data_IF_633650711098
#
_entry.id   IF_633650711098
#
_cell.length_a   1.000
_cell.length_b   1.000
_cell.length_c   1.000
_cell.angle_alpha   90.00
_cell.angle_beta   90.00
_cell.angle_gamma   90.00
#
_symmetry.space_group_name_H-M   'P 1'
#
loop_
_entity.id
_entity.type
_entity.pdbx_description
1 polymer ?
#
# COMPACT_ATOMS: atom_id res chain seq x y z
N UNK A 1 -10.51 -11.04 2.09
CA UNK A 1 -11.16 -11.49 0.87
C UNK A 1 -12.07 -12.93 1.27
N UNK A 2 -12.81 -12.69 0.18
CA UNK A 2 -13.95 -13.76 0.66
C UNK A 2 -14.89 -14.41 -0.58
N UNK A 3 -15.90 -15.26 -0.74
CA UNK A 3 -16.68 -15.56 -1.19
C UNK A 3 -17.15 -14.56 -2.11
N UNK A 4 -17.65 -14.51 -3.36
CA UNK A 4 -18.67 -13.86 -3.82
C UNK A 4 -19.54 -14.35 -4.21
N UNK A 5 -20.81 -13.48 -4.04
CA UNK A 5 -22.29 -14.11 -3.96
C UNK A 5 -22.82 -14.07 -5.26
N UNK A 6 -22.19 -13.75 -6.25
CA UNK A 6 -22.61 -13.61 -7.82
C UNK A 6 -21.71 -13.53 -8.59
N UNK A 7 -21.03 -14.16 -9.80
CA UNK A 7 -19.95 -14.20 -10.50
C UNK A 7 -21.00 -13.82 -11.82
N UNK A 8 -20.21 -12.60 -12.78
CA UNK A 8 -20.91 -12.70 -13.94
C UNK A 8 -20.06 -12.96 -15.04
N UNK A 9 -20.11 -13.71 -16.14
CA UNK A 9 -19.39 -14.60 -16.80
C UNK A 9 -20.01 -14.87 -18.24
N UNK A 10 -19.04 -14.99 -19.11
CA UNK A 10 -19.60 -15.54 -20.55
C UNK A 10 -20.30 -16.84 -20.54
N UNK A 11 -19.97 -17.66 -21.40
CA UNK A 11 -20.38 -18.46 -22.11
C UNK A 11 -19.39 -19.58 -22.07
N UNK A 12 -17.98 -19.54 -21.75
CA UNK A 12 -17.05 -20.13 -21.84
C UNK A 12 -17.03 -21.71 -21.35
N UNK A 13 -16.70 -22.10 -21.51
CA UNK A 13 -16.38 -23.79 -21.62
C UNK A 13 -15.87 -23.77 -19.93
N UNK A 14 -15.10 -23.19 -19.86
CA UNK A 14 -14.35 -22.82 -18.43
C UNK A 14 -15.57 -22.81 -17.37
N UNK A 15 -16.17 -21.74 -17.48
CA UNK A 15 -17.49 -21.30 -16.76
C UNK A 15 -18.70 -22.04 -16.73
N UNK A 16 -18.89 -23.24 -18.08
CA UNK A 16 -19.75 -23.64 -17.98
C UNK A 16 -19.73 -25.53 -17.67
N UNK A 17 -18.95 -25.59 -17.41
CA UNK A 17 -18.28 -27.37 -17.22
C UNK A 17 -19.07 -27.64 -16.07
N UNK A 18 -18.89 -29.07 -15.96
CA UNK A 18 -19.89 -29.76 -14.79
C UNK A 18 -19.14 -29.34 -13.44
N UNK A 19 -18.11 -29.25 -13.41
CA UNK A 19 -17.05 -29.42 -12.36
C UNK A 19 -16.92 -27.90 -11.73
N UNK A 20 -17.29 -27.27 -13.10
CA UNK A 20 -16.57 -25.25 -12.50
C UNK A 20 -18.62 -25.01 -11.78
N UNK A 21 -19.53 -25.56 -12.45
CA UNK A 21 -21.15 -25.33 -12.18
C UNK A 21 -21.33 -25.70 -10.50
N UNK A 22 -20.99 -27.17 -10.49
CA UNK A 22 -20.79 -28.12 -9.12
C UNK A 22 -20.16 -26.97 -8.03
N UNK A 23 -19.31 -26.57 -8.73
CA UNK A 23 -18.26 -25.87 -7.61
C UNK A 23 -19.42 -24.40 -7.35
N UNK A 24 -19.99 -23.86 -8.42
CA UNK A 24 -20.57 -22.52 -7.74
C UNK A 24 -21.85 -22.86 -7.07
N UNK A 25 -22.19 -23.83 -7.07
CA UNK A 25 -23.58 -24.40 -6.43
C UNK A 25 -23.21 -24.64 -4.62
N UNK A 26 -21.90 -25.53 -4.72
CA UNK A 26 -21.77 -25.95 -3.79
C UNK A 26 -21.17 -24.68 -2.64
N UNK A 27 -20.68 -23.75 -3.16
CA UNK A 27 -20.32 -22.57 -2.87
C UNK A 27 -21.34 -21.46 -2.32
N UNK A 28 -22.65 -21.84 -2.96
CA UNK A 28 -23.87 -21.03 -3.19
C UNK A 28 -23.69 -19.88 -3.93
N UNK A 29 -22.60 -19.40 -4.78
CA UNK A 29 -22.40 -18.34 -5.89
C UNK A 29 -23.19 -18.61 -6.86
N UNK A 30 -24.06 -17.65 -7.10
CA UNK A 30 -24.68 -17.33 -8.31
C UNK A 30 -24.23 -17.05 -9.90
N UNK A 31 -24.30 -17.86 -10.62
CA UNK A 31 -23.69 -17.32 -11.90
C UNK A 31 -24.66 -16.70 -12.73
N UNK A 32 -24.34 -15.74 -13.36
CA UNK A 32 -25.28 -14.85 -14.55
C UNK A 32 -24.26 -15.06 -16.05
N UNK A 33 -24.75 -15.72 -16.84
CA UNK A 33 -23.95 -15.22 -18.26
C UNK A 33 -24.59 -14.04 -19.18
N UNK A 34 -22.84 -13.71 -19.25
CA UNK A 34 -23.57 -12.36 -20.12
C UNK A 34 -24.22 -12.50 -21.64
N UNK A 35 -25.10 -11.91 -22.15
CA UNK A 35 -25.88 -12.72 -23.55
C UNK A 35 -24.26 -11.71 -24.33
N UNK A 36 -24.61 -12.60 -25.32
CA UNK A 36 -23.05 -12.47 -26.61
C UNK A 36 -22.81 -10.31 -27.07
N UNK A 37 -24.13 -10.27 -26.93
CA UNK A 37 -23.99 -8.91 -27.67
C UNK A 37 -23.95 -7.54 -26.87
N UNK A 38 -23.72 -7.47 -25.98
CA UNK A 38 -23.24 -6.28 -25.17
C UNK A 38 -21.98 -5.92 -24.51
N UNK A 39 -21.12 -6.16 -25.09
CA UNK A 39 -19.28 -6.12 -24.71
C UNK A 39 -19.04 -4.35 -24.49
N UNK A 40 -20.18 -3.67 -25.02
CA UNK A 40 -19.24 -2.26 -25.07
C UNK A 40 -19.31 -1.54 -23.89
N UNK A 41 -20.73 -2.17 -22.46
CA UNK A 41 -20.90 -1.91 -21.35
C UNK A 41 -20.65 -2.68 -20.41
N UNK A 42 -19.75 -3.68 -20.89
CA UNK A 42 -18.65 -4.89 -19.99
C UNK A 42 -17.77 -3.97 -19.14
N UNK A 43 -17.48 -4.15 -17.99
CA UNK A 43 -16.84 -3.50 -17.27
C UNK A 43 -15.45 -4.41 -17.14
N UNK A 44 -15.75 -5.73 -17.12
CA UNK A 44 -14.26 -6.79 -17.66
C UNK A 44 -13.47 -6.43 -18.62
N UNK A 45 -14.46 -5.73 -20.07
CA UNK A 45 -13.99 -5.83 -21.01
C UNK A 45 -13.52 -4.25 -21.45
N UNK A 46 -13.53 -3.43 -20.57
CA UNK A 46 -12.91 -2.46 -20.28
C UNK A 46 -11.72 -2.42 -19.33
N UNK A 47 -11.82 -3.14 -18.49
CA UNK A 47 -10.37 -2.98 -17.55
C UNK A 47 -9.50 -4.22 -18.43
N UNK A 48 -9.77 -4.84 -19.39
CA UNK A 48 -8.84 -5.71 -20.45
C UNK A 48 -8.51 -4.90 -21.18
N UNK A 49 -8.82 -3.74 -22.03
CA UNK A 49 -8.57 -2.84 -22.77
C UNK A 49 -7.62 -2.38 -22.02
N UNK A 50 -7.78 -1.26 -20.81
CA UNK A 50 -7.25 -0.81 -19.74
C UNK A 50 -5.92 -1.29 -19.65
N UNK A 51 -5.74 -2.36 -19.39
CA UNK A 51 -4.43 -3.76 -19.10
C UNK A 51 -3.66 -3.68 -20.12
N UNK A 52 -4.30 -4.08 -21.19
CA UNK A 52 -3.09 -4.30 -22.78
C UNK A 52 -2.41 -3.16 -23.00
N UNK A 53 -3.47 -1.72 -22.58
CA UNK A 53 -2.59 -0.53 -22.95
C UNK A 53 -1.62 -0.20 -22.09
N UNK A 54 -1.68 -0.54 -20.84
CA UNK A 54 -0.59 -0.62 -19.94
C UNK A 54 1.04 -1.00 -20.02
N UNK A 55 0.49 -2.95 -20.71
CA UNK A 55 1.01 -3.64 -20.84
C UNK A 55 1.78 -3.37 -22.23
N UNK A 56 1.21 -3.27 -23.04
CA UNK A 56 2.10 -2.70 -24.18
C UNK A 56 2.60 -1.49 -24.07
N UNK A 57 3.11 -0.43 -23.40
CA UNK A 57 3.71 0.74 -23.02
C UNK A 57 4.52 0.13 -22.02
N UNK A 58 4.78 -0.88 -20.76
CA UNK A 58 5.63 -1.59 -20.16
C UNK A 58 6.41 -2.59 -21.20
N UNK A 59 6.01 -3.25 -22.30
CA UNK A 59 6.66 -4.12 -23.11
C UNK A 59 7.35 -3.42 -24.77
N UNK A 60 7.27 -2.20 -24.54
CA UNK A 60 8.16 -1.31 -25.35
C UNK A 60 9.16 -1.09 -24.64
N UNK A 61 9.48 -1.21 -23.19
CA UNK A 61 10.90 -1.18 -22.62
C UNK A 61 11.37 -2.22 -22.47
N UNK A 62 10.50 -3.25 -21.28
CA UNK A 62 11.26 -4.67 -21.32
C UNK A 62 10.99 -5.66 -22.54
N UNK A 63 10.76 -5.32 -23.90
CA UNK A 63 10.66 -6.61 -24.46
C UNK A 63 9.48 -7.14 -24.84
N UNK A 64 9.58 -8.11 -25.43
CA UNK A 64 8.07 -9.32 -25.21
C UNK A 64 7.50 -9.99 -23.93
N UNK A 65 8.22 -10.04 -23.16
CA UNK A 65 8.09 -10.73 -21.77
C UNK A 65 6.55 -9.59 -20.80
N UNK A 66 6.08 -10.12 -21.66
CA UNK A 66 4.83 -9.10 -20.85
C UNK A 66 4.65 -10.18 -19.66
N UNK A 67 4.48 -10.96 -19.15
CA UNK A 67 4.26 -11.41 -17.79
C UNK A 67 5.36 -11.14 -16.95
N UNK A 68 6.54 -10.54 -16.93
CA UNK A 68 7.05 -9.81 -15.85
C UNK A 68 6.40 -8.06 -15.07
N UNK A 69 5.86 -7.63 -16.81
CA UNK A 69 5.44 -6.61 -16.20
C UNK A 69 3.89 -6.39 -15.62
N UNK A 70 3.10 -8.01 -15.79
CA UNK A 70 2.28 -8.28 -14.84
C UNK A 70 1.98 -7.88 -13.49
N UNK A 71 2.68 -7.85 -12.47
CA UNK A 71 2.60 -7.51 -11.16
C UNK A 71 2.98 -5.89 -11.18
N UNK A 72 3.51 -5.44 -11.87
CA UNK A 72 3.37 -3.81 -12.64
C UNK A 72 2.08 -3.39 -12.74
N UNK A 73 1.33 -3.98 -13.59
CA UNK A 73 0.64 -3.57 -14.49
C UNK A 73 -0.69 -3.92 -13.41
N UNK A 74 -0.89 -4.62 -12.94
CA UNK A 74 -1.78 -4.97 -11.03
C UNK A 74 -1.60 -3.44 -11.05
N UNK A 75 -0.46 -3.12 -9.98
CA UNK A 75 -0.23 -2.38 -8.98
C UNK A 75 -0.75 -1.35 -9.85
N UNK A 76 -0.23 -0.98 -10.74
CA UNK A 76 -1.06 0.31 -11.69
C UNK A 76 -2.48 0.85 -11.48
N UNK A 77 -3.28 -0.61 -12.09
CA UNK A 77 -4.39 -0.77 -12.01
C UNK A 77 -5.10 -0.66 -11.08
N UNK A 78 -4.41 -1.20 -9.78
CA UNK A 78 -5.09 -0.90 -8.30
C UNK A 78 -4.69 0.32 -7.44
N UNK A 79 -3.79 1.29 -8.24
CA UNK A 79 -4.11 2.29 -7.83
C UNK A 79 -3.79 3.73 -8.26
N UNK A 80 -4.31 3.65 -9.68
CA UNK A 80 -5.30 4.18 -10.52
C UNK A 80 -6.52 5.17 -10.24
N UNK A 81 -6.58 6.32 -9.76
CA UNK A 81 -7.67 7.01 -9.43
C UNK A 81 -8.88 7.12 -10.74
N UNK A 82 -9.97 6.30 -10.66
CA UNK A 82 -10.96 6.87 -11.98
C UNK A 82 -11.21 8.15 -12.14
N UNK A 83 -11.72 9.19 -12.62
CA UNK A 83 -12.05 10.47 -12.93
C UNK A 83 -13.59 9.91 -12.56
N UNK A 84 -14.59 9.06 -12.49
CA UNK A 84 -16.02 8.76 -12.72
C UNK A 84 -16.16 8.66 -11.26
N UNK A 85 -15.27 8.01 -10.43
CA UNK A 85 -15.56 7.20 -8.91
C UNK A 85 -14.44 8.19 -8.16
N UNK A 86 -13.72 9.14 -8.71
CA UNK A 86 -12.55 9.78 -7.65
C UNK A 86 -11.55 8.71 -6.81
N UNK A 87 -11.59 7.85 -6.56
CA UNK A 87 -11.32 6.40 -5.93
C UNK A 87 -10.27 5.72 -6.91
N UNK A 88 -9.53 5.02 -6.66
CA UNK A 88 -8.51 3.89 -6.34
C UNK A 88 -9.65 2.25 -6.63
N UNK A 89 -9.04 1.33 -7.04
CA UNK A 89 -9.87 0.40 -6.80
C UNK A 89 -9.78 -0.43 -5.17
N UNK A 90 -8.28 -0.48 -4.70
CA UNK A 90 -7.95 -0.47 -3.99
C UNK A 90 -8.38 0.30 -2.51
N UNK A 91 -8.38 1.81 -2.68
CA UNK A 91 -9.37 2.56 -1.48
C UNK A 91 -10.63 2.11 -1.15
N UNK A 92 -11.36 1.54 -2.49
CA UNK A 92 -12.78 0.76 -2.35
C UNK A 92 -13.03 -0.44 -1.88
N UNK A 93 -11.53 -1.23 -2.09
CA UNK A 93 -11.55 -3.05 -1.27
C UNK A 93 -10.96 -2.48 0.43
N UNK A 94 -9.64 -2.04 0.50
CA UNK A 94 -9.39 -1.88 1.71
C UNK A 94 -9.34 -0.28 2.33
N UNK A 95 -10.04 0.24 1.96
CA UNK A 95 -10.59 2.10 2.57
C UNK A 95 -8.79 2.91 3.02
N UNK A 96 -8.01 2.22 1.92
CA UNK A 96 -6.84 3.16 2.37
C UNK A 96 -6.06 3.06 1.06
N UNK A 97 -5.56 3.99 0.37
CA UNK A 97 -4.19 3.61 -0.97
C UNK A 97 -3.20 3.05 -0.20
N UNK A 98 -2.64 2.06 -2.04
CA UNK A 98 -1.16 1.18 -1.44
C UNK A 98 -0.24 2.46 -1.25
N UNK A 99 0.79 1.88 -0.46
CA UNK A 99 2.19 2.50 -0.68
C UNK A 99 2.65 2.27 -1.74
N UNK A 100 2.55 2.63 -2.63
CA UNK A 100 3.54 2.63 -4.23
C UNK A 100 4.98 3.18 -4.48
N UNK A 101 5.89 2.62 -4.93
CA UNK A 101 7.26 4.06 -5.35
C UNK A 101 6.77 4.96 -5.44
N UNK A 102 6.04 5.83 -5.90
CA UNK A 102 6.04 6.71 -5.97
C UNK A 102 5.36 7.37 -4.90
N UNK A 103 4.20 7.00 -4.01
CA UNK A 103 4.22 7.31 -2.81
C UNK A 103 5.76 7.73 -1.64
N UNK A 104 5.86 6.62 -1.81
CA UNK A 104 7.65 6.39 -1.15
C UNK A 104 8.21 7.34 -1.54
N UNK A 105 8.71 7.52 -2.40
CA UNK A 105 9.59 8.61 -3.21
C UNK A 105 9.17 10.14 -2.40
N UNK A 106 7.72 10.18 -2.71
CA UNK A 106 7.06 11.58 -2.07
C UNK A 106 7.19 12.17 -0.71
N UNK A 107 6.99 10.59 0.21
CA UNK A 107 7.18 10.59 1.17
C UNK A 107 8.48 10.66 1.83
N UNK A 108 9.63 10.13 1.24
CA UNK A 108 11.06 10.65 1.76
C UNK A 108 11.51 11.98 0.97
N UNK A 109 11.15 12.72 -0.31
CA UNK A 109 12.17 13.84 -0.65
C UNK A 109 11.16 14.86 -0.27
N UNK A 110 9.43 14.59 0.24
CA UNK A 110 9.14 16.32 0.33
C UNK A 110 8.72 16.05 1.73
N UNK A 111 8.48 15.26 2.69
CA UNK A 111 8.42 15.42 3.61
C UNK A 111 9.94 15.72 4.30
N UNK A 112 9.86 16.93 4.91
CA UNK A 112 10.94 16.73 5.53
C UNK A 112 11.73 15.94 6.40
N UNK A 113 12.67 15.38 6.01
CA UNK A 113 13.12 14.86 7.42
C UNK A 113 12.91 15.57 8.49
N UNK A 114 12.76 15.07 9.90
CA UNK A 114 12.96 15.61 10.72
C UNK A 114 14.33 15.01 10.56
N UNK A 115 15.52 15.95 10.09
CA UNK A 115 17.06 15.65 10.54
C UNK A 115 16.61 15.30 11.89
N UNK A 116 17.52 13.85 12.47
CA UNK A 116 17.87 13.42 13.84
C UNK A 116 18.38 14.81 14.48
N UNK A 117 17.80 15.87 14.93
CA UNK A 117 18.44 17.35 14.81
C UNK A 117 19.85 17.59 15.76
N UNK A 118 20.66 18.03 15.17
CA UNK A 118 21.70 17.73 15.94
C UNK A 118 21.32 18.75 17.15
N UNK A 119 20.14 19.78 17.17
CA UNK A 119 19.90 20.83 18.16
C UNK A 119 18.90 19.55 19.17
N UNK A 120 18.95 18.69 19.68
CA UNK A 120 17.90 17.49 20.39
C UNK A 120 19.30 16.88 20.72
N UNK A 121 20.24 16.22 19.62
CA UNK A 121 21.25 15.49 20.76
C UNK A 121 21.80 16.56 21.78
N UNK A 122 22.33 17.64 21.12
CA UNK A 122 22.94 18.99 21.79
C UNK A 122 22.16 19.24 23.51
N UNK A 123 20.65 19.00 22.72
CA UNK A 123 19.82 19.58 24.07
C UNK A 123 19.62 18.44 24.94
N UNK A 124 19.80 17.05 24.70
CA UNK A 124 19.88 15.97 25.69
C UNK A 124 21.51 15.66 26.39
N UNK A 125 22.39 16.24 25.70
CA UNK A 125 24.05 16.14 26.15
C UNK A 125 23.64 17.63 27.49
N UNK A 126 23.34 18.61 26.78
CA UNK A 126 23.11 19.43 27.66
C UNK A 126 22.63 19.20 29.12
N UNK A 127 21.11 18.51 29.13
CA UNK A 127 20.63 17.97 29.90
C UNK A 127 21.41 17.11 30.90
N UNK A 128 22.08 16.03 30.43
CA UNK A 128 22.88 15.23 31.10
C UNK A 128 24.15 15.95 31.87
N UNK A 129 24.82 17.03 31.34
CA UNK A 129 25.93 17.59 31.88
C UNK A 129 25.35 18.58 32.75
N UNK A 130 24.16 19.34 33.15
CA UNK A 130 23.38 20.15 34.26
C UNK A 130 23.34 18.80 34.95
N UNK A 131 23.12 17.70 35.08
CA UNK A 131 22.88 17.09 36.18
C UNK A 131 23.67 16.24 36.83
N UNK A 132 24.65 16.14 36.03
CA UNK A 132 25.59 15.79 36.28
C UNK A 132 26.65 16.96 37.52
N UNK A 133 26.56 18.47 36.82
CA UNK A 133 27.00 19.19 37.84
C UNK A 133 26.35 18.99 39.06
N UNK A 134 25.10 19.19 39.31
CA UNK A 134 24.49 19.27 40.19
C UNK A 134 25.13 18.11 41.32
N UNK A 135 24.71 16.64 40.63
CA UNK A 135 25.55 16.14 41.38
C UNK A 135 26.56 16.01 42.31
N UNK A 136 27.50 16.33 41.07
CA UNK A 136 28.88 17.02 42.45
C UNK A 136 29.22 17.89 42.73
N UNK A 137 28.30 18.71 43.03
CA UNK A 137 27.88 20.14 43.97
C UNK A 137 27.23 20.21 45.19
N UNK A 138 26.04 18.71 45.34
CA UNK A 138 25.70 18.34 46.42
C UNK A 138 26.59 17.05 47.01
N UNK A 139 27.21 16.60 46.28
CA UNK A 139 28.52 15.26 46.78
C UNK A 139 29.24 16.39 47.61
N UNK A 140 30.07 17.87 46.96
CA UNK A 140 30.97 18.92 47.36
C UNK A 140 30.35 19.35 48.71
N UNK A 141 29.22 19.56 48.87
CA UNK A 141 28.38 20.72 49.70
C UNK A 141 28.61 19.58 51.06
N UNK A 142 27.79 18.47 51.11
CA UNK A 142 27.56 17.22 51.69
C UNK A 142 29.33 16.67 52.66
N UNK A 143 29.88 16.72 51.61
CA UNK A 143 31.47 16.14 52.37
C UNK A 143 32.25 17.92 53.08
N UNK A 144 31.85 18.92 52.61
CA UNK A 144 32.34 19.89 53.46
C UNK A 144 31.25 20.25 54.72
N UNK A 145 29.98 19.60 54.52
CA UNK A 145 29.53 19.72 55.80
C UNK A 145 29.83 19.04 56.74
N UNK A 146 30.41 17.70 56.72
CA UNK A 146 30.49 16.55 57.31
C UNK A 146 32.13 16.97 58.16
N UNK A 147 32.97 17.08 57.24
CA UNK A 147 34.18 17.72 57.72
C UNK A 147 34.21 19.20 58.93
N UNK A 148 32.94 19.69 59.05
CA UNK A 148 32.56 20.75 59.84
C UNK A 148 32.06 20.12 60.89
N UNK A 149 31.55 18.82 60.75
CA UNK A 149 30.97 18.43 62.47
C UNK A 149 32.22 17.22 63.22
N UNK A 150 33.26 17.37 62.67
CA UNK A 150 34.35 16.57 63.27
C UNK A 150 35.20 17.65 63.65
#
# INVERSE_FOLDING_TARGET
MGFPREIQSDLGTSFTSFLTTEFFDRFGIKVTHSSVHNTQWNPVALLHRTMKQILKVLCLESGQDWEKNLTATLLALQTITYESTRFSPTEHVQGKNLLTPEVLLYEHWVKPQEEDSTVNEYVFDLINRMRRCQELAITKMTAVRYKRKV
#
